data_IF_713071236108
#
_entry.id   IF_713071236108
#
_cell.length_a   1.000
_cell.length_b   1.000
_cell.length_c   1.000
_cell.angle_alpha   90.00
_cell.angle_beta   90.00
_cell.angle_gamma   90.00
#
_symmetry.space_group_name_H-M   'P 1'
#
loop_
_entity.id
_entity.type
_entity.pdbx_description
1 polymer ?
#
# COMPACT_ATOMS: atom_id res chain seq x y z
N UNK A 1 2.73 -20.53 13.24
CA UNK A 1 2.49 -18.95 13.14
C UNK A 1 0.88 -18.82 13.29
N UNK A 2 0.61 -17.50 13.64
CA UNK A 2 -0.58 -17.26 13.29
C UNK A 2 -0.91 -16.21 12.26
N UNK A 3 -1.88 -15.99 11.94
CA UNK A 3 -2.58 -16.07 10.10
C UNK A 3 -2.59 -14.52 10.69
N UNK A 4 -2.23 -13.82 9.49
CA UNK A 4 -2.43 -12.39 9.66
C UNK A 4 -3.50 -11.66 7.88
N UNK A 5 -3.61 -10.68 7.96
CA UNK A 5 -4.53 -10.16 6.71
C UNK A 5 -3.34 -9.02 6.44
N UNK A 6 -3.30 -8.77 5.13
CA UNK A 6 -1.92 -7.45 5.07
C UNK A 6 -2.68 -6.18 3.86
N UNK A 7 -2.62 -5.27 4.23
CA UNK A 7 -3.51 -3.99 3.66
C UNK A 7 -2.15 -3.08 3.49
N UNK A 8 -2.11 -3.20 1.58
CA UNK A 8 -0.92 -2.32 1.46
C UNK A 8 -1.50 -1.14 0.87
N UNK A 9 -1.14 -0.01 0.57
CA UNK A 9 -1.29 1.24 0.17
C UNK A 9 -0.16 0.89 -0.62
N UNK A 10 -0.43 0.86 -2.10
CA UNK A 10 0.74 0.74 -3.43
C UNK A 10 1.66 2.57 -3.28
N UNK A 11 0.23 3.31 -3.29
CA UNK A 11 1.02 5.10 -3.79
C UNK A 11 1.93 4.73 -2.78
N UNK A 12 1.93 4.68 -1.45
CA UNK A 12 2.99 4.57 -0.47
C UNK A 12 4.30 3.88 -0.70
N UNK A 13 4.00 2.61 -1.02
CA UNK A 13 4.98 1.91 -1.54
C UNK A 13 5.86 2.13 -2.73
N UNK A 14 5.16 2.67 -3.61
CA UNK A 14 5.97 3.27 -4.86
C UNK A 14 6.49 4.48 -4.81
N UNK A 15 6.29 5.44 -3.98
CA UNK A 15 6.99 6.57 -3.51
C UNK A 15 8.49 6.13 -2.65
N UNK A 16 8.04 5.24 -1.48
CA UNK A 16 9.34 4.76 -0.87
C UNK A 16 10.01 3.90 -1.47
N UNK A 17 9.74 3.16 -2.56
CA UNK A 17 10.68 2.13 -3.30
C UNK A 17 11.47 3.72 -4.23
N UNK A 18 11.12 4.62 -5.16
CA UNK A 18 11.59 5.16 -5.51
C UNK A 18 12.84 6.41 -4.71
N UNK A 19 12.50 6.73 -3.37
CA UNK A 19 12.98 7.20 -2.17
C UNK A 19 14.29 6.57 -2.25
N UNK A 20 14.52 5.19 -1.71
CA UNK A 20 15.41 4.75 -1.82
C UNK A 20 16.09 3.89 -3.01
N UNK A 21 15.51 3.99 -4.06
CA UNK A 21 16.42 3.94 -5.43
C UNK A 21 16.96 5.01 -5.74
N UNK A 22 17.12 6.09 -5.41
CA UNK A 22 17.43 7.15 -5.77
C UNK A 22 16.54 8.00 -6.61
N UNK A 23 15.58 7.98 -6.78
CA UNK A 23 14.68 8.76 -8.13
C UNK A 23 14.40 7.54 -8.63
N UNK A 24 14.96 6.19 -9.19
CA UNK A 24 14.41 5.52 -9.69
C UNK A 24 13.73 4.41 -9.07
N UNK A 25 12.67 3.93 -9.37
CA UNK A 25 12.08 2.67 -9.00
C UNK A 25 13.03 1.56 -8.37
N UNK A 26 12.54 0.66 -7.64
CA UNK A 26 13.49 -0.46 -7.19
C UNK A 26 11.91 -1.66 -7.37
N UNK A 27 12.19 -2.24 -8.60
CA UNK A 27 11.48 -3.24 -9.28
C UNK A 27 11.33 -4.29 -8.32
N UNK A 28 10.51 -4.98 -7.44
CA UNK A 28 10.40 -6.24 -6.67
C UNK A 28 9.49 -7.14 -6.61
N UNK A 29 9.45 -8.43 -5.95
CA UNK A 29 8.33 -9.45 -6.09
C UNK A 29 7.60 -8.38 -4.80
N UNK A 30 6.25 -8.03 -5.31
CA UNK A 30 5.70 -7.97 -4.03
C UNK A 30 5.22 -8.79 -2.96
N UNK A 31 4.73 -10.35 -3.71
CA UNK A 31 4.58 -11.42 -2.77
C UNK A 31 5.58 -11.48 -1.41
N UNK A 32 6.62 -11.53 -2.18
CA UNK A 32 7.59 -11.96 -1.57
C UNK A 32 8.12 -10.81 -0.33
N UNK A 33 8.24 -9.67 -0.52
CA UNK A 33 8.21 -8.34 0.04
C UNK A 33 7.36 -8.81 1.45
N UNK A 34 6.07 -9.07 0.97
CA UNK A 34 4.50 -8.71 1.94
C UNK A 34 5.01 -9.73 3.08
N UNK A 35 4.94 -11.20 2.49
CA UNK A 35 5.32 -12.55 3.09
C UNK A 35 6.34 -11.83 4.49
N UNK A 36 7.68 -11.46 3.49
CA UNK A 36 8.63 -10.95 4.60
C UNK A 36 8.66 -9.88 5.59
N UNK A 37 7.51 -9.42 5.72
CA UNK A 37 7.16 -8.09 6.38
C UNK A 37 6.22 -9.16 7.38
N UNK A 38 5.73 -10.11 7.18
CA UNK A 38 4.41 -10.26 8.02
C UNK A 38 5.68 -11.34 8.91
N UNK A 39 6.74 -12.21 8.08
CA UNK A 39 7.83 -12.84 8.78
C UNK A 39 8.07 -12.31 10.26
N UNK A 40 8.89 -11.21 9.85
CA UNK A 40 9.61 -10.70 11.28
C UNK A 40 8.78 -10.19 12.32
N UNK A 41 7.76 -10.95 12.25
CA UNK A 41 6.15 -10.89 13.43
C UNK A 41 5.88 -12.09 13.81
N UNK A 42 6.41 -13.60 12.81
CA UNK A 42 5.86 -14.89 12.97
C UNK A 42 4.50 -14.77 12.26
N UNK A 43 4.25 -14.29 11.82
CA UNK A 43 3.17 -14.03 10.95
C UNK A 43 2.79 -14.86 9.52
N UNK A 44 1.82 -15.26 9.52
CA UNK A 44 1.82 -15.88 8.18
C UNK A 44 0.55 -15.15 7.22
N UNK A 45 0.26 -14.83 6.14
CA UNK A 45 -0.01 -14.16 5.45
C UNK A 45 -1.35 -14.83 4.95
N UNK A 46 -2.44 -14.73 5.56
CA UNK A 46 -3.36 -15.51 5.07
C UNK A 46 -4.44 -14.44 3.65
N UNK A 47 -4.26 -13.40 3.49
CA UNK A 47 -4.36 -13.04 2.57
C UNK A 47 -3.91 -11.37 2.77
N UNK A 48 -4.35 -10.66 1.25
CA UNK A 48 -3.60 -9.66 1.26
C UNK A 48 -4.45 -8.31 -0.13
N UNK A 49 -5.15 -7.13 0.60
CA UNK A 49 -5.98 -6.79 0.27
C UNK A 49 -4.40 -4.96 -0.21
N UNK A 50 -4.52 -5.24 -1.30
CA UNK A 50 -3.64 -3.87 -2.44
C UNK A 50 -4.42 -3.17 -3.00
N UNK A 51 -4.57 -2.01 -1.88
CA UNK A 51 -4.76 -0.61 -2.84
C UNK A 51 -4.03 -0.04 -3.46
N UNK A 52 -4.98 0.44 -4.38
CA UNK A 52 -4.22 1.13 -6.10
C UNK A 52 -4.71 2.34 -6.88
N UNK A 53 -4.90 3.04 -8.22
CA UNK A 53 -5.59 3.38 -8.99
C UNK A 53 -4.98 2.82 -9.97
N UNK A 54 -5.37 2.82 -11.52
CA UNK A 54 -5.15 2.05 -12.56
C UNK A 54 -4.98 3.68 -12.96
N UNK A 55 -3.85 3.65 -14.64
CA UNK A 55 -3.59 4.88 -14.56
C UNK A 55 -4.58 5.15 -15.59
N UNK A 56 -4.54 6.73 -15.54
CA UNK A 56 -5.23 7.39 -16.41
C UNK A 56 -5.13 7.36 -17.59
N UNK A 57 -6.70 7.17 -18.56
CA UNK A 57 -6.76 7.35 -19.93
C UNK A 57 -7.36 8.41 -20.29
N UNK A 58 -7.09 9.05 -21.81
CA UNK A 58 -7.92 10.28 -22.27
C UNK A 58 -8.64 9.78 -23.07
N UNK A 59 -9.06 10.66 -23.69
CA UNK A 59 -10.38 9.81 -24.49
C UNK A 59 -9.92 11.33 -26.19
N UNK A 60 -9.15 10.71 -26.77
CA UNK A 60 -9.11 9.37 -27.25
C UNK A 60 -7.33 9.46 -25.81
N UNK A 61 -6.98 7.78 -25.30
CA UNK A 61 -5.67 7.48 -24.78
C UNK A 61 -4.34 7.90 -25.47
N UNK A 62 -3.16 8.75 -24.87
CA UNK A 62 -2.03 9.24 -25.82
C UNK A 62 -1.31 8.05 -25.62
N UNK A 63 -0.29 7.42 -26.03
CA UNK A 63 0.49 6.15 -26.49
C UNK A 63 1.01 5.96 -24.75
N UNK A 64 1.98 7.19 -24.50
CA UNK A 64 2.00 7.03 -23.13
C UNK A 64 1.21 6.43 -22.32
N UNK A 65 -0.39 6.69 -21.93
CA UNK A 65 -1.08 6.50 -21.22
C UNK A 65 -1.60 4.72 -21.77
N UNK A 66 -1.69 4.80 -23.02
CA UNK A 66 -1.71 3.15 -23.59
C UNK A 66 -0.93 2.37 -22.56
N UNK A 67 0.65 2.68 -22.82
CA UNK A 67 1.39 2.22 -22.23
C UNK A 67 1.32 1.59 -20.72
N UNK A 68 1.25 2.63 -20.35
CA UNK A 68 1.38 2.59 -19.03
C UNK A 68 -0.04 1.69 -17.96
N UNK A 69 -1.07 1.66 -18.74
CA UNK A 69 -2.28 1.06 -18.75
C UNK A 69 -2.40 -0.56 -19.12
N UNK A 70 -1.40 -0.95 -20.04
CA UNK A 70 -0.82 -1.92 -20.27
C UNK A 70 -0.02 -3.05 -19.40
N UNK A 71 1.27 -1.86 -18.74
CA UNK A 71 2.07 -2.36 -17.69
C UNK A 71 1.08 -2.69 -16.57
N UNK A 72 0.41 -2.11 -16.10
CA UNK A 72 -0.70 -2.13 -15.16
C UNK A 72 -1.54 -3.44 -15.19
N UNK A 73 -2.41 -3.50 -16.30
CA UNK A 73 -2.60 -4.86 -16.71
C UNK A 73 -1.97 -5.93 -17.01
N UNK A 74 -1.00 -5.92 -16.67
CA UNK A 74 0.52 -6.87 -17.22
C UNK A 74 0.27 -7.52 -15.71
N UNK A 75 0.84 -5.99 -14.84
CA UNK A 75 0.98 -6.73 -12.96
C UNK A 75 -0.28 -6.80 -12.65
N UNK A 76 -1.58 -6.76 -12.68
CA UNK A 76 -2.77 -7.07 -12.40
C UNK A 76 -2.99 -8.22 -12.37
N UNK A 77 -2.92 -8.82 -13.82
CA UNK A 77 -3.30 -10.10 -14.56
C UNK A 77 -2.07 -11.33 -13.85
N UNK A 78 -1.18 -10.96 -13.59
CA UNK A 78 -0.03 -11.82 -12.75
C UNK A 78 -0.85 -12.16 -11.21
N UNK A 79 -1.67 -11.83 -10.52
CA UNK A 79 -2.33 -12.07 -9.59
C UNK A 79 -3.89 -12.14 -9.55
N UNK A 80 -4.42 -12.17 -10.90
CA UNK A 80 -6.00 -12.08 -11.40
C UNK A 80 -6.30 -13.67 -10.83
N UNK A 81 -5.44 -14.93 -10.61
CA UNK A 81 -5.55 -16.41 -10.41
C UNK A 81 -5.70 -16.72 -8.96
N UNK A 82 -4.85 -15.76 -8.16
CA UNK A 82 -4.65 -15.60 -6.38
C UNK A 82 -5.80 -15.75 -6.00
N UNK A 83 -6.43 -16.56 -4.71
CA UNK A 83 -7.44 -16.67 -4.21
C UNK A 83 -7.19 -15.81 -2.82
N UNK A 84 -6.05 -15.52 -2.49
CA UNK A 84 -5.46 -14.87 -1.17
C UNK A 84 -4.78 -13.59 -1.42
N UNK A 85 -5.32 -12.57 -2.81
CA UNK A 85 -5.11 -11.17 -3.12
C UNK A 85 -6.16 -10.93 -3.75
N UNK A 86 -6.65 -9.62 -3.14
CA UNK A 86 -7.45 -8.82 -3.48
C UNK A 86 -6.98 -7.16 -4.18
N UNK A 87 -7.53 -6.60 -5.36
CA UNK A 87 -6.81 -5.42 -5.53
C UNK A 87 -8.43 -4.62 -5.64
N UNK A 88 -7.90 -3.82 -4.89
CA UNK A 88 -8.99 -2.45 -4.06
C UNK A 88 -8.14 -1.52 -5.01
N UNK A 89 -9.54 -0.94 -5.79
CA UNK A 89 -9.30 0.31 -7.01
C UNK A 89 -9.69 1.87 -6.93
N UNK A 90 -9.10 2.31 -6.41
CA UNK A 90 -9.56 3.66 -6.77
C UNK A 90 -9.34 4.54 -7.95
N UNK A 91 -9.39 5.73 -8.10
CA UNK A 91 -9.33 5.59 -9.91
C UNK A 91 -7.95 6.91 -9.86
N UNK A 92 -7.77 7.63 -10.67
CA UNK A 92 -6.86 8.41 -11.09
C UNK A 92 -7.63 9.80 -11.74
N UNK A 93 -7.57 10.89 -11.43
CA UNK A 93 -7.91 12.31 -12.11
C UNK A 93 -7.19 13.02 -12.58
N UNK A 94 -6.93 13.52 -13.71
CA UNK A 94 -6.80 14.51 -13.90
C UNK A 94 -6.83 15.74 -13.66
N UNK A 95 -6.36 16.71 -13.61
CA UNK A 95 -6.60 18.20 -13.52
C UNK A 95 -5.78 19.03 -13.88
N UNK A 96 -5.65 20.20 -14.37
CA UNK A 96 -4.82 21.51 -14.91
C UNK A 96 -4.50 22.69 -13.55
N UNK A 97 -3.08 22.73 -13.09
CA UNK A 97 -2.92 23.48 -12.18
C UNK A 97 -2.79 25.16 -12.91
N UNK A 98 -2.57 26.04 -12.21
CA UNK A 98 -2.98 27.36 -12.26
C UNK A 98 -1.71 27.77 -13.52
N UNK A 99 -1.25 27.07 -13.65
CA UNK A 99 -0.34 27.20 -15.21
C UNK A 99 -0.45 26.08 -16.36
N UNK A 100 -1.81 26.15 -16.24
CA UNK A 100 -2.04 24.86 -17.17
C UNK A 100 -1.65 23.62 -16.98
N UNK A 101 -0.74 23.27 -16.59
CA UNK A 101 0.24 22.25 -16.85
C UNK A 101 -0.98 20.63 -16.10
N UNK A 102 -0.83 19.40 -16.54
CA UNK A 102 -1.52 18.67 -15.86
C UNK A 102 -0.97 18.17 -14.57
N UNK A 103 -1.96 17.91 -13.48
CA UNK A 103 -1.58 16.86 -12.71
C UNK A 103 -2.14 15.81 -12.51
N UNK A 104 -2.19 15.29 -12.19
CA UNK A 104 -2.43 13.42 -11.96
C UNK A 104 -2.59 13.08 -10.13
N UNK A 105 -3.34 12.60 -9.49
CA UNK A 105 -3.77 12.68 -8.31
C UNK A 105 -4.89 11.29 -8.19
N UNK A 106 -4.28 10.10 -7.35
CA UNK A 106 -5.22 9.30 -6.64
C UNK A 106 -6.51 9.73 -6.10
N UNK A 107 -7.66 8.88 -6.15
CA UNK A 107 -8.80 9.16 -5.66
C UNK A 107 -9.77 8.25 -5.47
N UNK A 108 -9.85 7.87 -3.93
CA UNK A 108 -10.64 6.75 -3.56
C UNK A 108 -10.13 5.85 -2.98
N UNK A 109 -8.68 5.82 -2.91
CA UNK A 109 -8.05 4.39 -2.87
C UNK A 109 -8.03 4.66 -1.59
N UNK A 110 -7.67 5.51 -0.35
CA UNK A 110 -7.57 5.47 1.33
C UNK A 110 -9.21 5.05 1.37
N UNK A 111 -10.20 5.15 0.76
CA UNK A 111 -11.72 5.21 1.09
C UNK A 111 -11.56 3.69 0.72
N UNK A 112 -11.73 3.11 -0.61
CA UNK A 112 -11.88 1.50 -0.90
C UNK A 112 -10.83 0.59 0.59
N UNK A 113 -9.72 1.04 0.58
CA UNK A 113 -9.13 0.33 2.01
C UNK A 113 -9.88 0.55 3.10
N UNK A 114 -10.47 1.75 3.48
CA UNK A 114 -11.08 1.81 4.96
C UNK A 114 -12.16 1.15 4.71
N UNK A 115 -12.59 0.90 3.53
CA UNK A 115 -13.87 0.02 3.60
C UNK A 115 -13.58 -1.49 4.00
N UNK A 116 -12.34 -2.05 3.10
CA UNK A 116 -12.03 -3.12 3.17
C UNK A 116 -12.04 -3.17 4.86
N UNK A 117 -11.03 -2.39 5.29
CA UNK A 117 -10.71 -2.42 6.85
C UNK A 117 -11.58 -2.57 7.58
N UNK A 118 -12.81 -2.24 7.40
CA UNK A 118 -14.09 -2.13 8.53
C UNK A 118 -14.61 -3.27 7.77
N UNK A 119 -14.71 -3.88 7.03
CA UNK A 119 -15.35 -5.03 7.01
C UNK A 119 -15.07 -6.69 6.68
N UNK A 120 -13.73 -6.69 6.91
CA UNK A 120 -12.92 -8.25 6.58
C UNK A 120 -13.16 -9.03 7.64
N UNK A 121 -13.47 -8.42 9.08
CA UNK A 121 -13.95 -9.63 9.98
C UNK A 121 -15.57 -10.58 9.40
N UNK A 122 -16.17 -9.61 8.71
CA UNK A 122 -16.96 -10.87 7.82
C UNK A 122 -16.43 -11.98 7.19
N UNK A 123 -15.52 -11.89 6.50
CA UNK A 123 -15.01 -12.70 5.54
C UNK A 123 -13.94 -13.62 6.85
N UNK A 124 -13.24 -13.13 7.44
CA UNK A 124 -12.15 -13.51 8.01
C UNK A 124 -12.22 -13.14 9.95
N UNK A 125 -13.27 -14.20 9.96
CA UNK A 125 -13.71 -13.42 11.55
C UNK A 125 -13.03 -14.18 13.05
N UNK A 126 -11.75 -14.77 12.41
CA UNK A 126 -10.97 -15.30 13.44
C UNK A 126 -9.60 -14.39 13.36
N UNK A 127 -9.21 -13.51 12.51
CA UNK A 127 -8.50 -13.08 12.31
C UNK A 127 -8.12 -11.92 13.60
N UNK A 128 -7.05 -11.86 14.28
CA UNK A 128 -7.11 -11.11 15.32
C UNK A 128 -6.19 -9.88 14.98
N UNK A 129 -5.14 -10.03 14.03
CA UNK A 129 -3.58 -9.43 14.04
C UNK A 129 -4.02 -8.89 12.44
N UNK A 130 -3.78 -7.41 11.95
CA UNK A 130 -3.53 -7.09 10.51
C UNK A 130 -1.90 -6.90 10.44
N UNK A 131 -1.67 -6.40 9.19
CA UNK A 131 -0.60 -5.43 9.24
C UNK A 131 -0.86 -4.50 7.97
N UNK A 132 -1.11 -2.98 8.34
CA UNK A 132 -1.32 -2.04 7.51
C UNK A 132 0.18 -1.51 6.56
N UNK A 133 0.20 -1.38 5.74
CA UNK A 133 1.78 -1.35 4.81
C UNK A 133 1.24 0.33 4.33
N UNK A 134 1.50 1.24 4.95
CA UNK A 134 0.65 2.67 4.83
C UNK A 134 1.79 3.79 5.54
N UNK A 135 1.67 4.92 4.81
CA UNK A 135 2.10 6.11 5.83
C UNK A 135 1.15 7.53 6.22
N UNK A 136 -0.05 6.94 5.81
CA UNK A 136 -1.29 8.23 6.29
C UNK A 136 -1.92 8.27 7.12
N UNK A 137 -1.82 9.38 8.13
CA UNK A 137 -2.93 9.31 8.90
C UNK A 137 -4.06 9.33 9.40
N UNK A 138 -4.84 9.69 7.59
CA UNK A 138 -5.97 9.30 7.79
C UNK A 138 -6.12 8.08 7.88
N UNK A 139 -6.02 7.18 7.95
CA UNK A 139 -6.37 5.38 8.59
C UNK A 139 -6.65 5.57 9.71
N UNK A 140 -5.92 6.57 10.97
CA UNK A 140 -6.17 6.89 12.41
C UNK A 140 -7.09 6.08 12.88
N UNK A 141 -8.50 6.76 12.82
CA UNK A 141 -10.09 6.54 12.90
C UNK A 141 -10.18 5.34 12.69
N UNK A 142 -9.96 4.51 11.84
CA UNK A 142 -10.36 3.00 11.40
C UNK A 142 -9.53 2.12 12.61
N UNK A 143 -8.05 2.38 12.33
CA UNK A 143 -7.60 1.69 13.33
C UNK A 143 -7.76 1.99 14.73
N UNK A 144 -8.12 3.33 15.22
CA UNK A 144 -8.33 3.25 16.27
C UNK A 144 -9.99 2.39 16.93
N UNK A 145 -10.70 2.06 15.85
CA UNK A 145 -11.68 1.46 16.09
C UNK A 145 -11.88 0.07 15.48
N UNK A 146 -10.92 -0.76 14.99
CA UNK A 146 -10.52 -1.71 14.96
C UNK A 146 -9.46 -2.35 16.33
N UNK A 147 -8.85 -1.92 16.63
CA UNK A 147 -8.49 -1.60 18.46
C UNK A 147 -9.26 -1.80 19.10
N UNK A 148 -9.91 -0.94 19.72
CA UNK A 148 -11.38 -0.92 20.15
C UNK A 148 -11.98 -2.18 20.14
N UNK A 149 -12.11 -3.10 19.09
CA UNK A 149 -12.85 -4.06 18.98
C UNK A 149 -11.80 -5.30 19.37
N UNK A 150 -10.66 -5.08 19.37
CA UNK A 150 -9.47 -6.24 19.89
C UNK A 150 -8.55 -7.01 18.93
N UNK A 151 -8.66 -5.66 17.87
CA UNK A 151 -7.71 -6.73 16.30
C UNK A 151 -6.46 -5.39 17.34
N UNK A 152 -5.27 -6.18 16.95
CA UNK A 152 -3.82 -5.84 16.80
C UNK A 152 -3.26 -5.56 15.58
N UNK A 153 -2.69 -4.22 15.42
CA UNK A 153 -2.44 -3.75 14.45
C UNK A 153 -0.94 -3.62 14.42
N UNK A 154 -0.62 -3.93 13.29
CA UNK A 154 1.20 -3.89 12.83
C UNK A 154 1.66 -2.56 12.04
N UNK A 155 1.98 -1.66 12.04
CA UNK A 155 2.12 -0.58 10.90
C UNK A 155 3.17 -0.83 10.57
N UNK A 156 3.72 -1.29 9.18
CA UNK A 156 5.09 -0.95 8.47
C UNK A 156 5.02 0.24 7.46
N UNK A 157 5.96 0.93 8.03
CA UNK A 157 5.90 2.31 7.23
C UNK A 157 7.51 2.75 7.72
N UNK A 158 7.74 3.75 6.92
CA UNK A 158 8.98 4.31 6.92
C UNK A 158 8.96 5.76 7.04
N UNK A 159 9.69 6.62 8.05
CA UNK A 159 9.68 7.98 8.13
C UNK A 159 11.45 8.50 8.84
N UNK A 160 11.52 9.85 8.46
CA UNK A 160 12.91 10.76 8.83
C UNK A 160 12.54 11.31 9.99
N UNK A 161 13.50 11.43 10.64
CA UNK A 161 13.60 12.42 11.69
C UNK A 161 13.24 13.91 11.26
N UNK A 162 13.60 13.87 9.91
CA UNK A 162 13.42 15.51 9.73
C UNK A 162 11.95 15.84 9.49
N UNK A 163 12.46 17.32 9.59
CA UNK A 163 10.87 17.47 9.42
C UNK A 163 10.84 18.07 7.84
N UNK A 164 9.93 18.22 7.42
CA UNK A 164 9.45 18.98 6.01
C UNK A 164 10.24 17.94 4.89
N UNK A 165 10.23 16.75 5.00
CA UNK A 165 10.82 15.45 4.06
C UNK A 165 9.27 14.89 3.59
N UNK A 166 9.26 14.30 2.38
CA UNK A 166 8.24 13.45 1.71
C UNK A 166 7.88 12.39 3.19
N UNK A 167 8.27 11.99 4.32
CA UNK A 167 8.28 10.83 4.77
C UNK A 167 8.93 11.56 6.14
N UNK A 168 8.53 12.85 6.61
CA UNK A 168 8.47 13.28 7.73
C UNK A 168 7.65 12.73 8.26
N UNK A 169 8.15 12.13 10.02
CA UNK A 169 7.80 11.25 10.82
C UNK A 169 6.12 11.34 11.12
N UNK A 170 5.46 10.77 11.39
CA UNK A 170 3.80 11.19 12.05
C UNK A 170 3.96 10.21 13.14
N UNK A 171 3.91 10.86 14.24
CA UNK A 171 3.57 10.20 15.62
C UNK A 171 2.79 9.99 15.77
N UNK A 172 1.29 10.88 15.35
CA UNK A 172 0.16 9.89 15.61
C UNK A 172 -0.70 8.95 14.82
N UNK A 173 -0.16 8.47 13.55
CA UNK A 173 -0.34 7.08 12.98
C UNK A 173 0.56 5.73 13.60
N UNK A 174 1.77 6.17 13.97
CA UNK A 174 2.42 5.22 15.15
C UNK A 174 1.69 5.07 16.34
N UNK A 175 0.65 5.87 17.06
CA UNK A 175 0.07 5.86 18.21
C UNK A 175 -0.82 4.83 18.34
N UNK A 176 -1.72 4.94 16.56
CA UNK A 176 -2.74 4.71 16.31
C UNK A 176 -2.68 3.49 15.81
N UNK A 177 -1.19 2.99 16.18
CA UNK A 177 -1.16 1.02 16.03
C UNK A 177 -0.49 0.34 17.12
N UNK A 178 -0.62 -0.51 16.89
CA UNK A 178 -0.07 -1.48 18.20
C UNK A 178 1.42 -1.68 18.13
N UNK A 179 1.94 -2.12 17.11
CA UNK A 179 3.14 -2.77 16.76
C UNK A 179 3.75 -1.98 15.94
N UNK A 180 5.32 -1.42 15.19
CA UNK A 180 5.41 -0.32 14.68
C UNK A 180 6.83 -1.59 13.72
N UNK A 181 7.16 -1.81 12.40
CA UNK A 181 7.92 -2.11 11.83
C UNK A 181 7.87 -0.99 10.72
N UNK A 182 9.77 -0.65 11.00
CA UNK A 182 10.35 0.18 10.00
C UNK A 182 10.99 -0.43 8.82
N UNK A 183 10.30 0.15 8.00
CA UNK A 183 10.66 -0.38 6.40
C UNK A 183 12.06 0.06 5.78
N UNK A 184 12.68 -0.41 5.59
CA UNK A 184 14.43 -0.61 4.78
C UNK A 184 14.52 -0.59 3.44
N UNK A 185 15.82 -0.21 3.26
CA UNK A 185 16.15 -0.52 1.93
C UNK A 185 16.30 -1.63 1.67
N UNK A 186 17.02 -2.31 2.27
CA UNK A 186 17.12 -4.18 2.17
C UNK A 186 15.79 -4.90 1.99
N UNK A 187 14.64 -4.22 2.47
CA UNK A 187 13.25 -5.06 2.17
C UNK A 187 12.93 -4.70 1.21
N UNK A 188 13.72 -4.11 0.01
CA UNK A 188 13.18 -3.88 -1.20
C UNK A 188 14.45 -4.40 -2.45
N UNK A 189 15.36 -4.81 -1.50
CA UNK A 189 16.91 -5.03 -2.55
C UNK A 189 16.62 -6.88 -2.14
N UNK A 190 16.10 -7.16 -1.08
CA UNK A 190 16.53 -8.84 -0.95
C UNK A 190 15.55 -9.41 -1.96
N UNK A 191 14.04 -8.80 -2.06
CA UNK A 191 13.54 -9.22 -3.26
C UNK A 191 13.37 -7.96 -4.72
N UNK A 192 14.78 -7.73 -5.27
CA UNK A 192 14.56 -7.45 -6.15
C UNK A 192 14.47 -7.78 -7.68
N UNK A 193 13.75 -7.53 -8.31
CA UNK A 193 13.48 -8.32 -9.52
C UNK A 193 14.78 -7.74 -10.77
N UNK A 194 15.48 -9.04 -11.18
CA UNK A 194 16.49 -8.90 -12.33
C UNK A 194 15.67 -8.40 -13.47
N UNK A 195 16.41 -7.46 -14.18
CA UNK A 195 15.97 -7.40 -15.38
C UNK A 195 15.85 -8.40 -16.61
#
# INVERSE_FOLDING_TARGET
>A
MEETLVFVDEGFLARLSKYFGNGKYIKFDKISFIKNIAKKKDLFVKHTFYATAPPFQGTPPSEDEKKRKEGYDKFKNKFSNRKDFTFLEGRVQRTKNKEGIFQYRQKGVDTVMTMALSSFRADYPTIKKIILIACDTDFCPILEMLKSKGIEIILASYYERKRNTEFSRSHHLIDCSSEYIKLTKEDFLNFKLEK
#
